data_IF_659493346692
#
_entry.id   IF_659493346692
#
_cell.length_a   1.000
_cell.length_b   1.000
_cell.length_c   1.000
_cell.angle_alpha   90.00
_cell.angle_beta   90.00
_cell.angle_gamma   90.00
#
_symmetry.space_group_name_H-M   'P 1'
#
loop_
_entity.id
_entity.type
_entity.pdbx_description
1 polymer ?
#
# COMPACT_ATOMS: atom_id res chain seq x y z
N UNK A 1 -23.29 16.60 23.12
CA UNK A 1 -23.85 16.81 21.51
C UNK A 1 -22.32 16.52 21.25
N UNK A 2 -21.34 16.98 21.16
CA UNK A 2 -19.93 17.00 20.00
C UNK A 2 -19.46 15.80 19.98
N UNK A 3 -19.04 14.69 20.80
CA UNK A 3 -19.17 13.28 20.82
C UNK A 3 -20.37 12.15 19.71
N UNK A 4 -21.67 12.97 19.75
CA UNK A 4 -22.06 12.26 18.28
C UNK A 4 -21.88 12.96 17.06
N UNK A 5 -22.00 13.65 17.23
CA UNK A 5 -21.25 14.34 15.76
C UNK A 5 -20.04 13.54 15.27
N UNK A 6 -18.83 13.45 15.78
CA UNK A 6 -17.78 12.70 15.98
C UNK A 6 -18.21 11.33 15.55
N UNK A 7 -18.93 10.90 15.90
CA UNK A 7 -19.55 9.14 15.99
C UNK A 7 -20.01 9.34 14.41
N UNK A 8 -20.81 9.70 13.80
CA UNK A 8 -21.18 10.23 12.76
C UNK A 8 -20.60 10.33 11.42
N UNK A 9 -19.82 11.35 11.74
CA UNK A 9 -18.87 11.70 10.72
C UNK A 9 -17.56 10.72 10.48
N UNK A 10 -17.18 9.55 11.96
CA UNK A 10 -16.34 8.45 11.95
C UNK A 10 -16.96 7.12 10.94
N UNK A 11 -18.05 7.11 11.04
CA UNK A 11 -18.95 6.84 10.56
C UNK A 11 -19.23 6.56 9.12
N UNK A 12 -19.96 7.29 9.08
CA UNK A 12 -19.84 8.16 7.31
C UNK A 12 -18.31 8.02 6.59
N UNK A 13 -17.10 8.40 7.42
CA UNK A 13 -15.85 8.06 6.66
C UNK A 13 -15.35 6.62 6.46
N UNK A 14 -16.03 5.67 7.36
CA UNK A 14 -15.80 4.18 7.78
C UNK A 14 -16.62 3.39 6.50
N UNK A 15 -17.79 4.37 6.30
CA UNK A 15 -18.83 3.58 5.01
C UNK A 15 -17.99 3.80 3.95
N UNK A 16 -17.32 5.06 3.81
CA UNK A 16 -16.65 5.95 2.22
C UNK A 16 -15.54 5.12 1.82
N UNK A 17 -14.84 4.70 2.74
CA UNK A 17 -13.33 4.16 3.02
C UNK A 17 -13.69 2.66 2.72
N UNK A 18 -14.64 2.04 3.18
CA UNK A 18 -15.41 0.74 2.85
C UNK A 18 -15.72 0.66 1.45
N UNK A 19 -16.64 1.11 1.32
CA UNK A 19 -17.13 1.52 -0.44
C UNK A 19 -16.09 1.10 -1.35
N UNK A 20 -14.59 2.13 -0.82
CA UNK A 20 -13.81 2.71 -1.98
C UNK A 20 -13.17 0.94 -2.36
N UNK A 21 -12.70 0.46 -1.11
CA UNK A 21 -11.97 -0.75 -0.37
C UNK A 21 -12.67 -2.43 -1.56
N UNK A 22 -13.61 -2.17 -1.32
CA UNK A 22 -14.74 -2.91 -1.84
C UNK A 22 -14.98 -2.68 -3.50
N UNK A 23 -14.88 -1.63 -3.73
CA UNK A 23 -14.66 -0.97 -5.53
C UNK A 23 -13.62 -2.04 -6.12
N UNK A 24 -12.81 -2.64 -5.62
CA UNK A 24 -11.57 -3.30 -6.20
C UNK A 24 -12.13 -4.57 -6.75
N UNK A 25 -13.10 -5.18 -5.81
CA UNK A 25 -14.00 -6.55 -6.28
C UNK A 25 -14.50 -6.36 -7.30
N UNK A 26 -15.34 -5.36 -7.74
CA UNK A 26 -16.21 -5.11 -8.56
C UNK A 26 -16.02 -4.82 -9.86
N UNK A 27 -14.88 -4.28 -9.72
CA UNK A 27 -14.00 -3.51 -10.93
C UNK A 27 -12.68 -3.37 -10.64
N UNK A 28 -11.86 -4.36 -11.24
CA UNK A 28 -10.57 -4.50 -11.25
C UNK A 28 -9.80 -3.28 -11.83
N UNK A 29 -10.30 -2.64 -12.54
CA UNK A 29 -9.45 -1.32 -12.95
C UNK A 29 -9.38 0.13 -12.36
N UNK A 30 -10.02 -0.25 -11.42
CA UNK A 30 -10.12 0.74 -10.85
C UNK A 30 -8.92 0.88 -9.21
N UNK A 31 -8.46 -0.41 -9.54
CA UNK A 31 -7.69 -0.73 -8.35
C UNK A 31 -6.64 0.51 -8.41
N UNK A 32 -6.41 1.01 -8.76
CA UNK A 32 -4.74 2.78 -8.78
C UNK A 32 -6.02 3.84 -7.76
N UNK A 33 -7.58 3.52 -8.15
CA UNK A 33 -8.04 4.74 -7.86
C UNK A 33 -8.65 4.17 -6.28
N UNK A 34 -8.92 3.25 -5.85
CA UNK A 34 -9.24 2.45 -4.49
C UNK A 34 -8.35 3.04 -4.02
N UNK A 35 -7.01 2.39 -4.42
CA UNK A 35 -5.37 2.01 -3.41
C UNK A 35 -5.47 3.45 -2.78
N UNK A 36 -5.21 4.61 -3.69
CA UNK A 36 -4.79 5.63 -3.49
C UNK A 36 -6.10 6.62 -2.58
N UNK A 37 -7.14 6.26 -2.67
CA UNK A 37 -8.33 6.90 -1.71
C UNK A 37 -8.94 6.58 -0.81
N UNK A 38 -8.53 5.32 -0.69
CA UNK A 38 -9.16 4.26 0.35
C UNK A 38 -8.75 5.10 1.71
N UNK A 39 -7.26 5.01 2.15
CA UNK A 39 -7.07 5.55 2.85
C UNK A 39 -7.35 7.25 3.45
N UNK A 40 -7.97 8.22 2.57
CA UNK A 40 -7.91 9.39 2.58
C UNK A 40 -9.28 9.51 3.76
N UNK A 41 -10.28 9.19 3.61
CA UNK A 41 -11.57 9.11 4.74
C UNK A 41 -10.48 9.21 5.91
N UNK A 42 -9.74 8.31 6.27
CA UNK A 42 -9.55 7.18 7.75
C UNK A 42 -8.30 8.86 8.22
N UNK A 43 -7.32 9.14 7.54
CA UNK A 43 -6.25 10.64 7.30
C UNK A 43 -7.05 11.61 7.87
N UNK A 44 -8.16 12.00 7.18
CA UNK A 44 -9.29 13.25 7.34
C UNK A 44 -9.71 13.11 8.47
N UNK A 45 -10.18 12.05 9.03
CA UNK A 45 -10.64 11.74 10.68
C UNK A 45 -9.98 11.92 11.76
N UNK A 46 -8.70 11.14 11.22
CA UNK A 46 -7.74 11.75 12.29
C UNK A 46 -7.08 12.87 12.38
N UNK A 47 -6.75 13.60 11.56
CA UNK A 47 -6.84 14.93 11.46
C UNK A 47 -7.64 16.08 11.79
N UNK A 48 -9.06 15.91 11.84
CA UNK A 48 -10.22 16.82 12.39
C UNK A 48 -10.77 16.36 13.96
N UNK A 49 -10.83 15.13 13.99
CA UNK A 49 -11.21 14.26 15.47
C UNK A 49 -9.80 13.78 16.40
N UNK A 50 -8.58 13.87 15.91
CA UNK A 50 -7.53 12.84 16.48
C UNK A 50 -7.52 11.43 16.61
N UNK A 51 -6.41 11.34 16.81
CA UNK A 51 -5.95 9.61 16.61
C UNK A 51 -7.25 8.29 16.92
N UNK A 52 -7.41 8.80 17.96
CA UNK A 52 -8.57 7.72 18.55
C UNK A 52 -9.79 7.82 18.14
N UNK A 53 -10.48 8.78 16.99
CA UNK A 53 -11.66 8.69 16.25
C UNK A 53 -11.35 7.77 14.94
N UNK A 54 -9.98 8.32 14.44
CA UNK A 54 -9.42 7.99 13.28
C UNK A 54 -9.11 5.82 13.20
N UNK A 55 -8.22 5.74 14.53
CA UNK A 55 -8.75 4.55 15.01
C UNK A 55 -9.89 3.81 15.00
N UNK A 56 -10.83 4.14 15.45
CA UNK A 56 -12.33 3.70 15.11
C UNK A 56 -12.78 3.94 14.17
N UNK A 57 -12.68 4.77 13.53
CA UNK A 57 -13.01 4.88 11.54
C UNK A 57 -12.37 3.60 10.99
N UNK A 58 -10.86 3.10 10.94
CA UNK A 58 -10.29 2.26 11.03
C UNK A 58 -10.52 0.78 10.84
N UNK A 59 -10.85 0.74 12.33
CA UNK A 59 -11.47 -0.69 12.70
C UNK A 59 -12.92 -0.96 11.97
N UNK A 60 -13.74 0.07 12.33
CA UNK A 60 -15.05 0.07 11.70
C UNK A 60 -14.62 -0.35 9.67
N UNK A 61 -14.10 -0.09 9.23
CA UNK A 61 -13.82 -0.07 8.11
C UNK A 61 -13.37 -1.83 7.61
N UNK A 62 -12.22 -2.20 8.54
CA UNK A 62 -11.82 -3.38 8.59
C UNK A 62 -13.49 -4.55 9.16
N UNK A 63 -14.00 -4.05 10.09
CA UNK A 63 -15.25 -5.02 10.69
C UNK A 63 -16.08 -5.21 9.47
N UNK A 64 -16.28 -3.84 8.65
CA UNK A 64 -17.04 -3.83 7.39
C UNK A 64 -16.79 -4.73 5.82
N UNK A 65 -15.72 -4.32 5.73
CA UNK A 65 -14.46 -4.91 4.79
C UNK A 65 -14.55 -6.44 4.89
N UNK A 66 -14.19 -6.98 6.07
CA UNK A 66 -14.24 -8.25 6.88
C UNK A 66 -15.57 -9.14 6.60
N UNK A 67 -16.85 -8.48 6.97
CA UNK A 67 -17.87 -9.07 6.51
C UNK A 67 -18.77 -9.25 5.29
N UNK A 68 -17.91 -8.59 4.32
CA UNK A 68 -18.43 -8.65 3.27
C UNK A 68 -17.36 -9.17 2.13
N UNK A 69 -16.16 -8.83 2.38
CA UNK A 69 -15.10 -9.16 1.14
C UNK A 69 -14.29 -10.78 2.04
N UNK A 70 -14.66 -10.93 3.33
CA UNK A 70 -14.19 -11.94 4.14
C UNK A 70 -12.11 -11.29 5.14
N UNK A 71 -12.39 -12.28 5.72
CA UNK A 71 -11.14 -12.23 6.23
C UNK A 71 -10.05 -11.72 5.80
N UNK A 72 -9.00 -12.48 5.17
CA UNK A 72 -7.99 -12.09 4.46
C UNK A 72 -8.19 -10.29 3.53
N UNK A 73 -9.42 -9.69 3.07
CA UNK A 73 -9.22 -8.82 2.74
C UNK A 73 -9.47 -7.22 3.01
N UNK A 74 -10.62 -8.15 4.57
CA UNK A 74 -10.17 -7.15 6.01
C UNK A 74 -9.21 -7.04 6.58
N UNK A 75 -7.82 -7.96 6.71
CA UNK A 75 -6.73 -8.09 7.25
C UNK A 75 -6.22 -7.12 6.30
N UNK A 76 -6.01 -7.33 4.97
CA UNK A 76 -5.39 -6.60 3.87
C UNK A 76 -5.76 -4.75 4.33
N UNK A 77 -6.80 -5.14 4.74
CA UNK A 77 -7.31 -3.23 4.74
C UNK A 77 -6.86 -2.94 6.21
N UNK A 78 -6.91 -3.40 7.39
CA UNK A 78 -6.31 -3.24 8.09
C UNK A 78 -5.25 -2.58 8.45
N UNK A 79 -4.22 -3.28 7.41
CA UNK A 79 -2.73 -2.40 7.14
C UNK A 79 -2.15 -1.85 5.86
N UNK A 80 -3.52 -1.75 5.11
CA UNK A 80 -3.21 -0.85 4.07
C UNK A 80 -3.86 0.76 4.47
N UNK A 81 -5.80 0.77 4.56
CA UNK A 81 -6.03 1.24 4.40
C UNK A 81 -6.00 2.39 5.73
N UNK A 82 -6.08 1.53 7.41
CA UNK A 82 -5.85 1.55 8.64
C UNK A 82 -4.31 2.09 8.26
N UNK A 83 -3.39 1.58 8.68
CA UNK A 83 -2.32 1.91 8.99
C UNK A 83 -1.55 2.95 8.01
N UNK A 84 -2.21 2.90 6.73
CA UNK A 84 -1.42 4.42 5.84
C UNK A 84 -2.76 5.73 6.10
N UNK A 85 -3.60 5.39 6.31
CA UNK A 85 -4.81 6.58 6.72
C UNK A 85 -4.06 7.19 7.82
N UNK A 86 -3.76 6.19 8.99
CA UNK A 86 -3.56 6.93 10.33
C UNK A 86 -2.12 7.37 10.21
N UNK A 87 -1.02 6.74 9.24
CA UNK A 87 0.04 7.39 9.53
C UNK A 87 0.29 9.07 8.66
N UNK A 88 -1.03 8.86 7.68
CA UNK A 88 -1.06 10.28 7.15
C UNK A 88 -1.43 11.28 8.15
N UNK A 89 -2.68 10.58 8.83
CA UNK A 89 -3.86 11.46 9.46
C UNK A 89 -2.82 11.74 11.16
N UNK A 90 -1.58 11.11 11.27
CA UNK A 90 -0.83 11.68 12.08
C UNK A 90 0.20 13.10 11.86
N UNK A 91 0.73 12.58 10.87
CA UNK A 91 1.44 13.41 9.90
C UNK A 91 0.74 15.16 9.66
N UNK A 92 -0.64 14.96 9.43
CA UNK A 92 -1.29 16.16 9.34
C UNK A 92 -2.20 16.75 10.93
N UNK A 93 -2.30 15.67 11.58
CA UNK A 93 -2.71 16.74 13.12
C UNK A 93 -1.66 16.83 13.97
N UNK A 94 -0.44 16.77 13.68
CA UNK A 94 0.82 16.94 14.01
C UNK A 94 1.70 17.94 13.27
N UNK A 95 1.38 18.41 12.59
CA UNK A 95 1.70 19.34 11.30
C UNK A 95 3.26 19.30 10.94
N UNK A 96 3.80 18.25 10.63
CA UNK A 96 4.78 17.25 10.82
C UNK A 96 5.11 18.34 9.01
N UNK A 97 6.58 18.20 8.85
CA UNK A 97 7.03 18.42 7.80
C UNK A 97 6.64 17.65 6.76
N UNK A 98 6.59 17.88 5.10
CA UNK A 98 6.21 16.57 4.48
C UNK A 98 7.03 15.57 4.38
N UNK A 99 8.64 15.71 4.30
CA UNK A 99 9.72 14.93 4.37
C UNK A 99 9.63 13.61 6.02
N UNK A 100 8.73 14.03 6.71
CA UNK A 100 8.49 13.52 7.93
C UNK A 100 7.20 12.69 8.12
N UNK A 101 6.22 13.06 7.35
CA UNK A 101 5.32 11.93 6.88
C UNK A 101 5.19 11.07 5.60
N UNK A 102 5.70 11.82 4.84
CA UNK A 102 6.10 10.70 3.76
C UNK A 102 7.11 9.30 4.37
N UNK A 103 8.16 9.35 5.00
CA UNK A 103 8.95 8.55 5.80
C UNK A 103 7.25 7.70 6.72
N UNK A 104 6.55 8.27 7.19
CA UNK A 104 5.98 7.92 8.10
C UNK A 104 4.96 6.79 7.41
N UNK A 105 4.86 7.15 6.46
CA UNK A 105 3.72 6.21 5.50
C UNK A 105 4.50 5.43 4.61
N UNK A 106 5.64 5.83 3.94
CA UNK A 106 6.41 4.74 3.52
C UNK A 106 6.49 3.27 4.68
N UNK A 107 7.28 3.91 6.12
CA UNK A 107 6.89 2.84 6.67
C UNK A 107 5.79 1.83 6.85
N UNK A 108 4.77 2.46 6.62
CA UNK A 108 3.20 2.10 7.00
C UNK A 108 3.16 0.70 5.85
N UNK A 109 3.42 1.40 4.04
CA UNK A 109 3.19 0.73 3.18
C UNK A 109 4.42 -0.72 3.27
N UNK A 110 5.77 -0.41 3.87
CA UNK A 110 6.66 -1.66 3.93
C UNK A 110 5.79 -2.19 4.90
N UNK A 111 5.31 -1.77 5.85
CA UNK A 111 4.87 -2.88 6.86
C UNK A 111 3.35 -4.20 6.62
N UNK A 112 2.62 -3.31 5.35
CA UNK A 112 1.66 -3.52 4.69
C UNK A 112 2.23 -5.03 3.37
N UNK A 113 3.49 -4.61 3.18
CA UNK A 113 4.07 -5.30 2.29
C UNK A 113 4.55 -6.38 2.67
N UNK A 114 5.28 -6.34 4.04
CA UNK A 114 5.94 -7.54 4.94
C UNK A 114 4.78 -8.24 5.49
N UNK A 115 3.51 -7.66 5.62
CA UNK A 115 2.77 -8.67 5.70
C UNK A 115 1.85 -9.40 4.86
N UNK A 116 1.50 -8.85 3.44
CA UNK A 116 1.22 -9.75 2.43
C UNK A 116 2.38 -10.60 2.23
N UNK A 117 3.62 -10.36 2.58
CA UNK A 117 4.36 -11.53 1.89
C UNK A 117 4.34 -12.84 2.93
N UNK A 118 4.62 -12.65 4.13
CA UNK A 118 4.39 -13.49 4.83
C UNK A 118 2.92 -14.25 5.06
N UNK A 119 1.92 -13.37 4.69
CA UNK A 119 0.77 -14.22 4.50
C UNK A 119 0.46 -14.96 3.53
N UNK A 120 0.99 -14.32 2.12
CA UNK A 120 1.49 -15.12 0.93
C UNK A 120 1.66 -16.62 1.28
N UNK A 121 2.85 -16.61 1.81
CA UNK A 121 3.76 -17.74 2.33
C UNK A 121 3.24 -18.75 3.16
N UNK A 122 2.76 -18.31 4.01
CA UNK A 122 2.60 -19.17 5.13
C UNK A 122 1.13 -19.39 5.35
N UNK A 123 0.32 -18.78 4.97
CA UNK A 123 -1.15 -19.11 5.35
C UNK A 123 -1.86 -19.71 3.64
N UNK A 124 -1.71 -19.08 3.03
CA UNK A 124 -1.98 -19.36 1.09
C UNK A 124 -0.98 -20.19 0.71
N UNK A 125 -0.35 -20.43 1.42
CA UNK A 125 1.08 -21.58 0.35
C UNK A 125 1.76 -21.68 -0.62
N UNK A 126 1.48 -20.34 -0.81
CA UNK A 126 2.26 -20.12 -2.95
C UNK A 126 2.98 -19.65 -2.56
N UNK A 127 3.94 -20.20 -2.09
CA UNK A 127 5.69 -20.28 -1.96
C UNK A 127 6.30 -20.79 -3.44
N UNK A 128 5.95 -21.33 -4.12
CA UNK A 128 5.78 -21.96 -5.18
C UNK A 128 5.32 -20.82 -6.42
N UNK A 129 4.56 -20.31 -6.41
CA UNK A 129 3.50 -19.37 -7.40
C UNK A 129 4.49 -18.35 -7.04
N UNK A 130 5.31 -17.94 -6.17
CA UNK A 130 5.43 -16.73 -5.63
C UNK A 130 6.90 -16.63 -6.55
N UNK A 131 7.85 -18.21 -6.10
CA UNK A 131 9.32 -18.44 -6.84
C UNK A 131 9.05 -18.89 -8.46
N UNK A 132 8.11 -19.07 -8.75
CA UNK A 132 7.73 -18.99 -10.49
C UNK A 132 7.38 -17.83 -10.76
N UNK A 133 6.87 -16.84 -10.23
CA UNK A 133 6.58 -15.43 -10.54
C UNK A 133 7.74 -14.72 -11.02
N UNK A 134 8.36 -14.99 -9.90
CA UNK A 134 10.22 -14.18 -8.98
C UNK A 134 11.03 -14.90 -10.99
N UNK A 135 11.03 -16.13 -11.04
CA UNK A 135 11.56 -16.62 -12.23
C UNK A 135 11.34 -16.10 -13.34
N UNK A 136 10.15 -16.14 -13.54
CA UNK A 136 9.39 -15.57 -14.72
C UNK A 136 9.40 -14.07 -14.98
N UNK A 137 9.76 -12.95 -14.15
CA UNK A 137 10.06 -11.77 -13.90
C UNK A 137 11.48 -11.40 -14.05
N UNK A 138 12.39 -12.22 -13.63
CA UNK A 138 13.66 -12.52 -13.80
C UNK A 138 14.32 -12.52 -15.34
N UNK A 139 13.51 -13.55 -15.73
CA UNK A 139 13.68 -14.00 -17.20
C UNK A 139 13.46 -12.88 -17.75
N UNK A 140 12.57 -12.38 -17.89
CA UNK A 140 12.02 -11.10 -18.45
C UNK A 140 13.06 -9.86 -18.45
N UNK A 141 13.38 -9.59 -17.07
CA UNK A 141 14.28 -8.23 -16.41
C UNK A 141 15.73 -8.93 -17.50
N UNK A 142 15.77 -10.14 -17.70
CA UNK A 142 17.33 -10.96 -18.76
C UNK A 142 17.22 -9.90 -19.63
N UNK A 143 16.10 -10.82 -20.40
CA UNK A 143 15.66 -10.73 -21.95
C UNK A 143 15.38 -9.13 -22.57
N UNK A 144 14.90 -8.10 -21.50
CA UNK A 144 15.11 -6.90 -21.63
C UNK A 144 16.50 -6.40 -21.49
N UNK A 145 17.50 -6.93 -20.23
CA UNK A 145 18.07 -6.33 -20.09
C UNK A 145 19.83 -6.48 -21.61
N UNK A 146 19.27 -7.46 -21.46
CA UNK A 146 20.46 -8.74 -22.64
C UNK A 146 21.43 -7.63 -23.32
N UNK A 147 19.85 -7.05 -24.47
CA UNK A 147 20.09 -6.04 -25.18
C UNK A 147 20.53 -4.66 -25.06
N UNK A 148 19.87 -4.93 -23.84
CA UNK A 148 20.62 -2.85 -23.52
C UNK A 148 21.94 -2.85 -22.84
N UNK A 149 22.10 -3.92 -22.15
CA UNK A 149 23.83 -3.79 -21.73
C UNK A 149 24.80 -4.07 -22.57
N UNK A 150 24.32 -4.36 -23.78
CA UNK A 150 25.42 -4.37 -25.07
C UNK A 150 25.45 -2.64 -25.92
N UNK A 151 24.49 -2.57 -25.30
CA UNK A 151 24.70 -1.44 -25.90
C UNK A 151 25.30 0.08 -25.09
N UNK A 152 25.17 -0.26 -24.37
CA UNK A 152 25.63 0.70 -22.85
C UNK A 152 26.57 0.20 -22.02
N UNK A 153 26.83 -1.00 -22.27
CA UNK A 153 28.22 -1.64 -22.20
C UNK A 153 28.46 -1.60 -20.13
N UNK A 154 27.31 -1.94 -20.21
CA UNK A 154 26.35 -2.47 -18.55
C UNK A 154 27.12 -4.29 -18.26
N UNK A 155 27.26 -4.50 -17.08
CA UNK A 155 27.53 -6.37 -16.87
C UNK A 155 25.97 -6.67 -17.45
N UNK A 156 26.02 -7.80 -18.22
CA UNK A 156 24.89 -8.64 -18.70
C UNK A 156 24.21 -9.45 -17.78
N UNK A 157 24.74 -9.79 -16.76
CA UNK A 157 24.14 -10.41 -15.38
C UNK A 157 23.03 -9.17 -14.91
N UNK A 158 21.63 -8.90 -14.66
CA UNK A 158 20.94 -7.96 -14.38
C UNK A 158 20.93 -7.94 -13.12
N UNK A 159 21.23 -9.01 -12.08
CA UNK A 159 21.42 -8.98 -10.81
C UNK A 159 22.66 -8.15 -10.16
N UNK A 160 23.87 -8.11 -10.96
CA UNK A 160 24.70 -7.66 -10.59
C UNK A 160 25.10 -6.19 -10.90
N UNK A 161 24.44 -5.86 -11.94
CA UNK A 161 24.14 -4.41 -12.66
C UNK A 161 23.31 -3.79 -11.63
N UNK A 162 22.01 -4.30 -11.26
CA UNK A 162 21.14 -3.83 -10.08
C UNK A 162 22.08 -3.31 -8.94
N UNK A 163 22.97 -3.75 -8.24
CA UNK A 163 23.64 -3.35 -7.10
C UNK A 163 25.00 -2.37 -7.51
N UNK A 164 25.19 -2.20 -8.90
CA UNK A 164 25.26 -0.67 -9.15
C UNK A 164 24.93 0.06 -9.15
N UNK A 165 25.82 1.41 -8.79
CA UNK A 165 25.18 2.72 -8.48
C UNK A 165 24.36 2.81 -9.42
N UNK A 166 24.54 2.59 -10.63
CA UNK A 166 23.83 3.12 -12.22
C UNK A 166 22.68 2.39 -12.24
N UNK A 167 23.12 1.28 -11.83
CA UNK A 167 21.68 0.29 -11.39
C UNK A 167 20.68 0.81 -10.81
N UNK A 168 21.16 1.48 -9.56
CA UNK A 168 20.51 2.05 -8.51
C UNK A 168 19.62 3.04 -8.74
N UNK A 169 20.38 4.30 -9.89
CA UNK A 169 20.03 5.00 -10.36
C UNK A 169 18.90 4.80 -11.57
N UNK A 170 19.10 3.74 -12.27
CA UNK A 170 17.93 3.76 -13.13
C UNK A 170 16.91 3.02 -12.59
N UNK A 171 16.74 2.03 -11.63
CA UNK A 171 16.16 1.07 -10.54
C UNK A 171 15.00 2.99 -10.52
N UNK A 172 15.40 3.50 -9.96
CA UNK A 172 15.21 4.88 -8.66
C UNK A 172 14.18 5.36 -10.00
N UNK A 173 14.83 5.47 -11.68
CA UNK A 173 14.16 6.74 -12.49
C UNK A 173 12.65 5.63 -13.12
N UNK A 174 13.06 4.46 -13.09
CA UNK A 174 11.91 3.36 -13.21
C UNK A 174 10.74 3.44 -12.08
N UNK A 175 10.92 3.48 -11.05
CA UNK A 175 10.39 3.77 -9.69
C UNK A 175 9.68 5.15 -10.15
N UNK A 176 9.99 5.96 -10.04
CA UNK A 176 9.92 7.53 -10.57
C UNK A 176 8.73 7.50 -11.38
N UNK A 177 9.14 6.87 -12.44
CA UNK A 177 8.47 6.66 -14.20
C UNK A 177 6.66 5.96 -13.92
N UNK A 178 6.44 5.00 -13.10
CA UNK A 178 5.65 4.28 -12.62
C UNK A 178 4.91 4.90 -11.71
N UNK A 179 5.01 5.60 -10.79
CA UNK A 179 4.50 6.17 -9.65
C UNK A 179 3.53 7.45 -9.92
#
# INVERSE_FOLDING_TARGET
MRKTKYLTEAAAAAAIASLLVLLKLLAPFFVFVTMTASPIPIAVICDFHGMKWGFGTSAGVVILVTMIGGPEIGLTTAFYAGALGMAMGYGFLHKLSYGKTLCLTILAYILEMSYKIIFSIYVLGIADALTGAIDRFTTFLRWIWTPLSSVFGFDPDPGKAMFTTSGMVMLGIVFILNA
#
